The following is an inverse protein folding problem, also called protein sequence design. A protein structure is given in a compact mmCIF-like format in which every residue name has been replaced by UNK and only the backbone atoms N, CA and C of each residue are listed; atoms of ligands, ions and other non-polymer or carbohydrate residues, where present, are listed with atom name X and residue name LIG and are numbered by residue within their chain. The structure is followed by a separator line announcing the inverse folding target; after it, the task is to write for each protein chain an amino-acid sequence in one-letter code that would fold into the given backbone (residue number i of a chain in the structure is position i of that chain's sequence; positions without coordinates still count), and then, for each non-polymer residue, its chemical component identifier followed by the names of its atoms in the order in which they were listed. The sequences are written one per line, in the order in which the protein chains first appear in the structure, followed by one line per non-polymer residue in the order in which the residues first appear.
data_IF_067815493994
#
_entry.id   IF_067815493994
#
_cell.length_a   1.000
_cell.length_b   1.000
_cell.length_c   1.000
_cell.angle_alpha   90.00
_cell.angle_beta   90.00
_cell.angle_gamma   90.00
#
_symmetry.space_group_name_H-M   'P 1'
#
loop_
_entity.id
_entity.type
_entity.pdbx_description
1 polymer ?
#
# COMPACT_ATOMS: atom_id res chain seq x y z
N UNK A 1 -7.76 -2.64 27.19
CA UNK A 1 -7.38 -3.38 26.45
C UNK A 1 -8.42 -4.47 26.17
N UNK A 2 -8.72 -4.88 27.04
CA UNK A 2 -10.21 -5.89 27.31
C UNK A 2 -11.71 -5.81 26.23
N UNK A 3 -11.98 -4.44 26.53
CA UNK A 3 -13.04 -3.74 25.48
C UNK A 3 -12.71 -3.49 24.43
N UNK A 4 -12.09 -3.79 24.07
CA UNK A 4 -11.05 -3.41 22.31
C UNK A 4 -11.42 -4.95 22.19
N UNK A 5 -10.28 -5.74 22.93
CA UNK A 5 -10.42 -6.81 22.25
C UNK A 5 -12.07 -7.70 22.17
N UNK A 6 -12.80 -8.07 22.89
CA UNK A 6 -14.33 -7.68 22.68
C UNK A 6 -15.05 -7.44 21.57
N UNK A 7 -14.23 -6.05 21.12
CA UNK A 7 -15.34 -5.66 19.77
C UNK A 7 -14.24 -5.84 18.79
N UNK A 8 -12.89 -6.39 18.94
CA UNK A 8 -12.63 -7.13 17.33
C UNK A 8 -12.51 -8.76 17.23
N UNK A 9 -12.93 -9.56 17.93
CA UNK A 9 -12.92 -10.72 18.21
C UNK A 9 -14.10 -11.13 16.77
N UNK A 10 -14.93 -10.47 17.26
CA UNK A 10 -16.00 -11.11 16.36
C UNK A 10 -15.79 -10.75 14.93
N UNK A 11 -15.30 -9.31 14.53
CA UNK A 11 -14.99 -9.21 13.21
C UNK A 11 -13.18 -9.74 12.71
N UNK A 12 -12.91 -10.51 13.28
CA UNK A 12 -11.38 -11.32 12.76
C UNK A 12 -11.39 -12.33 13.21
N UNK A 13 -12.40 -13.00 13.98
CA UNK A 13 -12.29 -14.70 14.01
C UNK A 13 -12.38 -15.22 12.86
N UNK A 14 -13.00 -14.79 11.56
CA UNK A 14 -12.79 -15.96 10.38
C UNK A 14 -11.18 -15.85 9.50
N UNK A 15 -10.69 -15.23 10.40
CA UNK A 15 -8.92 -15.26 10.11
C UNK A 15 -8.39 -16.36 10.65
N UNK A 16 -8.96 -17.18 11.41
CA UNK A 16 -8.61 -17.96 12.76
C UNK A 16 -7.81 -17.46 13.67
N UNK A 17 -7.55 -18.42 14.51
CA UNK A 17 -7.08 -18.05 16.22
C UNK A 17 -5.41 -17.76 16.04
N UNK A 18 -4.64 -18.69 14.83
CA UNK A 18 -3.14 -18.16 15.57
C UNK A 18 -3.19 -16.33 14.63
N UNK A 19 -4.25 -16.04 14.40
CA UNK A 19 -3.85 -14.50 13.53
C UNK A 19 -4.69 -13.81 15.10
N UNK A 20 -5.44 -14.40 16.06
CA UNK A 20 -6.39 -13.59 16.91
C UNK A 20 -5.50 -13.73 18.24
N UNK A 21 -4.08 -14.84 18.32
CA UNK A 21 -3.47 -14.91 19.48
C UNK A 21 -2.39 -13.81 19.02
N UNK A 22 -2.10 -13.67 17.87
CA UNK A 22 -0.66 -12.33 17.68
C UNK A 22 -1.64 -11.38 17.77
N UNK A 23 -2.65 -10.89 17.41
CA UNK A 23 -3.36 -9.81 17.88
C UNK A 23 -3.38 -9.25 19.00
N UNK A 24 -4.14 -10.28 19.50
CA UNK A 24 -4.34 -10.04 21.46
C UNK A 24 -2.88 -9.65 22.04
N UNK A 25 -1.88 -10.64 21.44
CA UNK A 25 -0.49 -10.53 22.11
C UNK A 25 0.55 -9.02 21.90
N UNK A 26 -0.20 -8.54 20.45
CA UNK A 26 0.17 -6.82 20.14
C UNK A 26 -0.36 -6.17 21.13
N UNK A 27 -1.92 -6.02 21.24
CA UNK A 27 -2.79 -5.22 21.62
C UNK A 27 -2.25 -5.21 23.19
N UNK A 28 -2.09 -6.13 23.81
CA UNK A 28 -1.35 -6.31 25.17
C UNK A 28 -0.77 -5.70 25.61
N UNK A 29 0.79 -6.14 24.79
CA UNK A 29 2.02 -5.27 25.04
C UNK A 29 2.13 -4.23 25.05
N UNK A 30 2.52 -3.59 26.23
CA UNK A 30 2.76 -1.79 26.14
C UNK A 30 4.02 -1.26 25.95
N UNK A 31 5.01 -2.46 25.13
CA UNK A 31 6.17 -1.41 25.50
C UNK A 31 6.54 -1.30 23.97
N UNK A 32 6.39 0.04 23.35
CA UNK A 32 6.79 0.37 22.04
C UNK A 32 8.61 -0.12 21.32
N UNK A 33 9.28 -0.16 22.80
CA UNK A 33 10.57 -0.22 22.37
C UNK A 33 11.03 -2.09 22.23
N UNK A 34 9.87 -2.74 22.64
CA UNK A 34 10.09 -4.26 22.52
C UNK A 34 11.09 -5.34 21.62
N UNK A 35 10.56 -4.45 20.75
CA UNK A 35 11.00 -5.63 19.81
C UNK A 35 11.06 -4.77 18.02
N UNK A 36 12.01 -5.36 17.33
CA UNK A 36 12.32 -4.43 15.89
C UNK A 36 11.42 -4.20 15.55
N UNK A 37 10.22 -4.60 15.24
CA UNK A 37 8.87 -4.46 14.44
C UNK A 37 8.36 -2.98 14.84
N UNK A 38 7.57 -3.17 16.11
CA UNK A 38 7.70 -1.89 16.97
C UNK A 38 8.51 -0.34 16.88
N UNK A 39 9.78 -0.98 17.34
CA UNK A 39 11.04 0.16 16.71
C UNK A 39 10.70 0.72 15.42
N UNK A 40 10.78 -0.19 14.30
CA UNK A 40 10.10 -0.11 12.89
C UNK A 40 9.26 1.21 12.86
N UNK A 41 7.89 0.84 13.34
CA UNK A 41 6.95 1.68 13.45
C UNK A 41 6.97 2.93 14.20
N UNK A 42 7.80 2.80 15.25
CA UNK A 42 7.51 4.16 15.87
C UNK A 42 8.26 5.14 15.27
N UNK A 43 9.58 4.59 14.49
CA UNK A 43 10.30 5.73 14.05
C UNK A 43 9.41 5.83 12.36
N UNK A 44 8.58 5.41 12.27
CA UNK A 44 7.61 5.16 10.73
C UNK A 44 6.75 6.94 11.02
N UNK A 45 6.33 6.53 12.42
CA UNK A 45 4.93 7.27 12.84
C UNK A 45 5.63 8.55 12.95
N UNK A 46 6.89 8.67 14.12
CA UNK A 46 7.56 9.81 13.94
C UNK A 46 7.95 10.51 13.36
N UNK A 47 8.60 9.85 12.11
CA UNK A 47 9.00 10.54 10.91
C UNK A 47 7.70 11.14 10.01
N UNK A 48 6.91 10.41 9.73
CA UNK A 48 5.35 10.77 9.26
C UNK A 48 4.61 11.91 9.31
N UNK A 49 4.47 11.59 10.73
CA UNK A 49 4.47 13.22 12.17
C UNK A 49 5.40 14.19 12.02
N UNK A 50 6.81 14.52 11.34
CA UNK A 50 7.41 15.34 11.60
C UNK A 50 7.38 15.77 10.04
N UNK A 51 7.53 15.24 8.85
CA UNK A 51 6.83 15.27 7.47
C UNK A 51 5.81 16.24 7.44
N UNK A 52 4.91 15.53 7.72
CA UNK A 52 3.49 16.59 8.24
C UNK A 52 3.87 18.09 8.58
N UNK A 53 4.10 17.67 10.37
CA UNK A 53 4.92 19.21 10.95
C UNK A 53 5.88 20.21 10.08
N UNK A 54 6.44 20.05 9.31
CA UNK A 54 6.87 20.44 8.50
C UNK A 54 6.41 21.59 7.63
N UNK A 55 5.35 20.79 6.76
CA UNK A 55 4.23 21.61 5.45
C UNK A 55 4.04 22.64 6.51
N UNK A 56 3.03 22.48 7.63
CA UNK A 56 2.10 23.34 8.96
C UNK A 56 3.34 23.98 9.23
N UNK A 57 4.26 23.98 9.74
CA UNK A 57 5.45 25.14 10.14
C UNK A 57 5.72 25.98 9.28
N UNK A 58 5.57 25.67 7.74
CA UNK A 58 5.81 26.74 7.05
C UNK A 58 4.77 27.77 6.95
N UNK A 59 3.45 27.83 7.78
CA UNK A 59 2.49 28.38 7.75
C UNK A 59 2.54 29.31 9.01
N UNK A 60 3.33 29.17 9.99
CA UNK A 60 3.27 29.96 11.31
C UNK A 60 4.36 29.89 11.51
N UNK A 61 5.02 30.74 11.39
CA UNK A 61 6.96 31.16 11.34
C UNK A 61 7.19 31.91 12.54
N UNK A 62 6.16 32.04 13.04
CA UNK A 62 6.51 33.48 14.31
C UNK A 62 6.27 32.19 15.62
N UNK A 63 5.71 31.23 15.72
CA UNK A 63 5.13 30.11 17.28
C UNK A 63 6.47 29.81 17.90
N UNK A 64 7.29 30.21 18.47
CA UNK A 64 8.36 29.50 19.16
C UNK A 64 7.87 28.15 20.19
N UNK A 65 7.00 27.80 20.54
CA UNK A 65 6.62 26.31 20.30
C UNK A 65 6.62 25.14 18.93
N UNK A 66 6.73 26.07 17.90
CA UNK A 66 7.52 24.65 17.08
C UNK A 66 8.74 24.43 16.86
N UNK A 67 9.36 25.35 17.77
CA UNK A 67 10.92 24.86 18.05
C UNK A 67 11.14 23.35 19.02
N UNK A 68 10.22 23.31 20.10
CA UNK A 68 9.85 22.39 20.77
C UNK A 68 9.40 20.86 20.11
N UNK A 69 8.67 21.46 19.32
CA UNK A 69 8.15 20.11 19.12
C UNK A 69 8.79 19.79 17.69
N UNK A 70 9.22 20.58 16.84
CA UNK A 70 10.58 19.66 15.71
C UNK A 70 11.85 18.65 16.56
N UNK A 71 11.93 19.97 17.83
CA UNK A 71 13.09 18.92 18.41
C UNK A 71 12.40 17.13 18.73
N UNK A 72 11.24 17.33 19.22
CA UNK A 72 10.61 16.21 20.11
C UNK A 72 10.96 15.06 18.87
N UNK A 73 10.93 15.43 17.36
CA UNK A 73 10.37 14.61 16.54
C UNK A 73 11.71 14.42 16.59
N UNK A 74 12.47 15.02 16.21
CA UNK A 74 14.11 14.88 15.69
C UNK A 74 14.58 13.92 17.29
N UNK A 75 14.43 14.11 18.33
CA UNK A 75 15.09 13.37 19.19
C UNK A 75 14.62 11.84 19.46
N UNK A 76 13.33 12.18 18.85
CA UNK A 76 12.22 10.77 18.69
C UNK A 76 13.01 9.71 17.63
N UNK A 77 13.34 10.13 16.28
CA UNK A 77 14.68 9.95 15.63
C UNK A 77 15.61 9.38 15.71
N UNK A 78 16.23 10.27 16.35
CA UNK A 78 17.33 9.97 16.77
C UNK A 78 17.48 8.71 17.66
N UNK A 79 16.65 8.20 18.55
CA UNK A 79 16.69 7.35 19.30
C UNK A 79 16.88 6.14 18.74
N UNK A 80 16.40 5.89 17.47
CA UNK A 80 16.17 5.30 16.76
C UNK A 80 17.02 5.20 15.42
N UNK A 81 18.30 5.62 15.22
CA UNK A 81 19.27 5.88 14.64
C UNK A 81 20.46 4.72 14.12
N UNK A 82 20.10 3.88 15.09
CA UNK A 82 20.72 2.25 14.57
C UNK A 82 20.19 1.57 14.30
N UNK A 83 18.70 1.92 13.26
CA UNK A 83 17.68 1.02 12.41
C UNK A 83 18.64 1.84 11.14
N UNK A 84 18.35 0.67 10.36
CA UNK A 84 18.80 1.61 9.09
C UNK A 84 17.91 2.15 8.09
N UNK A 85 18.38 2.96 7.36
CA UNK A 85 17.68 4.23 6.85
C UNK A 85 16.76 5.22 7.65
N UNK A 86 16.94 4.98 8.90
CA UNK A 86 16.33 5.91 9.76
C UNK A 86 17.64 7.28 9.73
N UNK A 87 18.87 7.13 10.06
CA UNK A 87 19.48 8.49 9.31
C UNK A 87 19.74 8.78 8.51
N UNK A 88 19.49 8.42 7.21
CA UNK A 88 19.05 8.72 6.00
C UNK A 88 17.67 9.87 5.68
N UNK A 89 16.53 9.16 6.14
CA UNK A 89 15.54 9.48 6.23
C UNK A 89 15.65 10.93 7.67
N UNK A 90 16.15 11.03 8.63
CA UNK A 90 16.25 12.21 9.60
C UNK A 90 17.52 13.42 8.74
N UNK A 91 18.30 13.06 7.97
CA UNK A 91 19.07 13.97 7.18
C UNK A 91 18.40 14.82 6.11
N UNK A 92 17.42 13.70 5.51
CA UNK A 92 16.42 14.14 4.66
C UNK A 92 15.26 14.83 5.13
N UNK A 93 14.86 14.98 6.38
CA UNK A 93 13.63 15.56 6.94
C UNK A 93 14.29 16.89 7.58
N UNK A 94 15.30 17.21 8.54
CA UNK A 94 15.70 17.82 9.29
C UNK A 94 17.32 18.87 8.92
N UNK A 95 18.24 18.10 8.00
CA UNK A 95 19.09 18.19 7.64
C UNK A 95 19.55 19.11 6.21
N UNK A 96 20.59 19.43 5.99
CA UNK A 96 20.70 20.40 4.88
C UNK A 96 20.64 19.31 3.27
N UNK A 97 21.16 18.49 3.53
CA UNK A 97 21.01 17.35 2.36
C UNK A 97 19.65 17.01 2.21
N UNK A 98 19.76 16.70 0.47
CA UNK A 98 18.61 15.78 0.13
C UNK A 98 18.93 14.52 -0.05
N UNK A 99 18.96 13.22 1.00
CA UNK A 99 19.50 11.95 0.06
C UNK A 99 18.47 10.99 -0.48
N UNK A 100 19.00 10.63 -0.87
CA UNK A 100 18.08 9.35 -1.81
C UNK A 100 16.75 8.71 -1.01
N UNK A 101 16.47 8.44 -0.04
CA UNK A 101 15.79 7.42 0.86
C UNK A 101 14.61 8.83 1.09
N UNK A 102 15.23 9.77 1.81
CA UNK A 102 14.56 10.56 1.98
C UNK A 102 13.70 11.63 0.75
N UNK A 103 14.10 11.22 -0.34
CA UNK A 103 13.75 12.06 -1.51
C UNK A 103 12.95 10.84 -1.42
N UNK A 104 12.54 9.51 -2.19
CA UNK A 104 11.40 8.49 -1.62
C UNK A 104 10.44 8.69 -1.20
N UNK A 105 10.92 9.05 0.08
CA UNK A 105 9.56 9.10 1.49
C UNK A 105 9.23 10.65 1.26
N UNK A 106 9.29 11.56 0.81
CA UNK A 106 8.73 12.80 0.13
C UNK A 106 7.56 12.50 -1.12
N UNK A 107 8.34 12.13 -2.11
CA UNK A 107 7.71 11.42 -2.71
C UNK A 107 6.34 10.58 -2.39
N UNK A 108 6.56 9.84 -1.95
CA UNK A 108 5.65 9.19 -1.29
C UNK A 108 4.57 9.95 -0.50
N UNK A 109 5.37 10.42 0.75
CA UNK A 109 4.36 11.76 1.38
C UNK A 109 3.56 12.69 0.62
N UNK A 110 3.69 12.80 -1.00
CA UNK A 110 2.90 13.19 -1.88
C UNK A 110 1.64 12.80 -2.42
N UNK A 111 1.62 11.73 -2.21
CA UNK A 111 0.46 10.56 -2.11
C UNK A 111 -0.65 11.40 -1.46
N UNK A 112 -0.54 11.80 -0.47
CA UNK A 112 -1.75 12.31 0.69
C UNK A 112 -2.35 13.05 -0.38
N UNK A 113 -1.99 14.11 -0.93
CA UNK A 113 -2.43 15.29 -1.54
C UNK A 113 -2.95 14.73 -2.90
N UNK A 114 -2.84 13.94 -3.32
CA UNK A 114 -3.64 13.44 -4.35
C UNK A 114 -5.10 12.53 -4.39
N UNK A 115 -5.85 12.75 -4.87
CA UNK A 115 -7.04 12.29 -4.68
C UNK A 115 -7.57 11.97 -5.94
N UNK A 116 -8.55 10.61 -5.26
CA UNK A 116 -9.09 9.35 -6.41
C UNK A 116 -10.27 10.09 -6.72
N UNK A 117 -10.56 9.77 -7.89
CA UNK A 117 -11.94 10.02 -8.62
C UNK A 117 -12.10 11.19 -8.23
N UNK A 118 -10.83 12.48 -9.24
CA UNK A 118 -10.59 13.36 -9.51
C UNK A 118 -11.57 14.33 -9.87
N UNK A 119 -12.68 13.23 -10.69
CA UNK A 119 -13.67 14.34 -11.63
C UNK A 119 -15.05 14.02 -10.98
N UNK A 120 -15.34 13.28 -10.09
CA UNK A 120 -16.69 13.43 -9.37
C UNK A 120 -16.60 13.56 -7.54
N UNK A 121 -17.05 14.66 -7.26
CA UNK A 121 -17.55 14.89 -5.90
C UNK A 121 -17.77 13.84 -4.86
N UNK A 122 -16.49 14.07 -3.81
CA UNK A 122 -16.43 12.67 -2.93
C UNK A 122 -16.74 12.73 -1.71
N UNK A 123 -17.54 11.77 -0.58
CA UNK A 123 -17.65 12.24 0.55
C UNK A 123 -17.76 11.11 1.23
N UNK A 124 -16.62 10.51 2.32
CA UNK A 124 -15.19 11.49 2.57
C UNK A 124 -14.34 11.18 1.23
N UNK A 125 -13.40 12.58 1.36
CA UNK A 125 -12.54 12.46 0.00
C UNK A 125 -11.46 11.07 0.10
N UNK A 126 -11.23 10.62 -0.75
CA UNK A 126 -9.96 9.36 -0.66
C UNK A 126 -8.65 9.59 -1.06
N UNK A 127 -7.89 9.42 -0.50
CA UNK A 127 -6.44 9.89 -1.46
C UNK A 127 -6.16 8.92 -1.97
N UNK A 128 -5.02 8.89 -2.91
CA UNK A 128 -4.23 7.84 -3.18
C UNK A 128 -3.35 7.08 -2.23
N UNK A 129 -3.08 7.44 -0.84
CA UNK A 129 -1.83 7.11 -0.41
C UNK A 129 -2.99 6.25 0.64
N UNK A 130 -3.91 7.13 0.80
CA UNK A 130 -5.45 5.83 1.34
C UNK A 130 -5.98 5.23 1.01
N UNK A 131 -5.82 4.75 -0.41
CA UNK A 131 -6.49 4.21 -1.11
C UNK A 131 -5.15 2.46 -1.48
N UNK A 132 -3.98 3.07 -1.19
CA UNK A 132 -2.92 2.07 -1.34
C UNK A 132 -2.55 1.24 0.26
N UNK A 133 -3.00 1.83 1.12
CA UNK A 133 -3.03 1.18 2.15
C UNK A 133 -4.05 0.50 2.81
N UNK A 134 -5.32 1.14 2.20
CA UNK A 134 -6.94 0.01 2.10
C UNK A 134 -6.38 -1.38 1.32
N UNK A 135 -5.94 -0.79 0.29
CA UNK A 135 -5.47 -2.22 -0.69
C UNK A 135 -4.62 -2.97 0.35
N UNK A 136 -3.39 -2.70 0.53
CA UNK A 136 -2.51 -3.51 1.22
C UNK A 136 -3.08 -4.47 2.44
N UNK A 137 -3.77 -3.91 3.36
CA UNK A 137 -4.27 -4.33 4.47
C UNK A 137 -5.34 -5.36 3.73
N UNK A 138 -6.06 -5.22 2.59
CA UNK A 138 -7.06 -5.87 2.07
C UNK A 138 -6.07 -7.06 1.81
N UNK A 139 -4.82 -7.26 1.06
CA UNK A 139 -3.97 -7.97 0.17
C UNK A 139 -3.54 -8.84 1.57
N UNK A 140 -3.16 -8.64 2.32
CA UNK A 140 -2.83 -9.02 4.06
C UNK A 140 -4.31 -9.89 3.97
N UNK A 141 -4.84 -9.73 4.77
CA UNK A 141 -5.97 -10.58 4.74
C UNK A 141 -6.38 -11.08 4.09
N UNK A 142 -6.41 -10.79 3.26
CA UNK A 142 -7.20 -12.20 2.19
C UNK A 142 -5.94 -13.21 1.58
N UNK A 143 -4.73 -12.86 1.73
CA UNK A 143 -3.62 -13.97 1.88
C UNK A 143 -3.75 -14.64 3.12
N UNK A 144 -4.54 -14.37 3.85
CA UNK A 144 -4.58 -15.07 4.89
C UNK A 144 -5.32 -16.45 5.13
N UNK A 145 -6.41 -15.53 4.22
CA UNK A 145 -8.05 -16.38 4.53
C UNK A 145 -7.83 -17.57 3.26
N UNK A 146 -6.83 -17.00 2.39
CA UNK A 146 -6.29 -18.06 1.22
C UNK A 146 -5.22 -19.05 1.58
N UNK A 147 -4.74 -18.84 2.66
CA UNK A 147 -3.78 -19.70 3.46
C UNK A 147 -1.95 -19.63 3.18
N UNK A 148 -1.71 -18.43 2.47
CA UNK A 148 -0.82 -17.87 1.64
C UNK A 148 0.34 -18.23 2.95
N UNK A 149 1.52 -18.56 2.26
CA UNK A 149 2.84 -18.35 3.01
C UNK A 149 3.34 -16.97 3.34
N UNK A 150 3.66 -17.05 4.76
CA UNK A 150 4.72 -15.85 4.94
C UNK A 150 5.11 -14.53 4.16
N UNK A 151 6.10 -15.65 3.24
CA UNK A 151 6.81 -14.86 2.28
C UNK A 151 5.61 -14.06 1.20
N UNK A 152 4.54 -14.83 1.03
CA UNK A 152 3.35 -14.56 -0.20
C UNK A 152 2.55 -13.45 0.90
N UNK A 153 2.17 -13.65 1.82
CA UNK A 153 1.30 -12.41 2.46
C UNK A 153 1.55 -11.23 2.76
N UNK A 154 3.08 -11.37 3.62
CA UNK A 154 4.57 -9.87 3.17
C UNK A 154 4.14 -9.33 1.52
N UNK A 155 4.50 -9.96 0.57
CA UNK A 155 4.27 -9.68 -0.63
C UNK A 155 3.24 -9.07 -1.32
N UNK A 156 2.64 -9.76 -1.21
CA UNK A 156 0.98 -9.16 -1.06
C UNK A 156 0.69 -8.11 -0.82
N UNK A 157 0.97 -7.72 0.82
CA UNK A 157 0.89 -6.43 1.21
C UNK A 157 1.81 -5.17 1.06
N UNK A 158 2.76 -5.38 0.31
CA UNK A 158 3.65 -4.25 0.09
C UNK A 158 3.30 -4.34 -1.46
N UNK A 159 3.01 -5.08 -2.46
CA UNK A 159 2.36 -5.38 -3.38
C UNK A 159 1.55 -4.39 -3.92
N UNK A 160 0.71 -4.42 -2.78
CA UNK A 160 -0.41 -3.60 -2.80
C UNK A 160 -0.22 -2.03 -1.98
N UNK A 161 1.42 -1.67 -1.01
CA UNK A 161 1.21 -0.57 -0.54
C UNK A 161 1.74 -0.21 -1.69
N UNK A 162 2.25 -0.69 -2.59
CA UNK A 162 3.23 0.23 -3.58
C UNK A 162 2.71 0.32 -5.25
N UNK A 163 1.33 -0.19 -4.99
CA UNK A 163 0.73 -0.40 -6.82
C UNK A 163 0.60 0.94 -7.37
N UNK A 164 0.09 1.49 -7.02
CA UNK A 164 0.13 3.00 -7.48
C UNK A 164 0.96 3.97 -7.55
N UNK A 165 1.82 3.75 -6.74
CA UNK A 165 3.00 4.54 -6.60
C UNK A 165 3.49 4.91 -8.32
N UNK A 166 3.35 4.27 -9.25
CA UNK A 166 3.97 5.16 -10.91
C UNK A 166 2.66 5.94 -11.67
N UNK A 167 1.67 5.60 -10.94
CA UNK A 167 0.63 6.71 -11.19
C UNK A 167 0.50 8.03 -10.37
N UNK A 168 1.16 7.96 -9.23
CA UNK A 168 1.71 9.30 -8.86
C UNK A 168 2.33 10.27 -10.13
N UNK A 169 3.24 9.78 -10.72
CA UNK A 169 4.42 10.26 -11.18
C UNK A 169 3.74 11.15 -12.90
N UNK A 170 2.57 10.36 -13.16
CA UNK A 170 2.01 10.97 -14.21
C UNK A 170 0.76 11.71 -14.14
N UNK A 171 0.85 11.76 -12.90
CA UNK A 171 -0.73 12.37 -12.45
C UNK A 171 -2.32 11.65 -12.69
N UNK A 172 -2.57 10.99 -12.04
CA UNK A 172 -4.08 9.90 -12.06
C UNK A 172 -4.51 10.11 -13.63
N UNK A 173 -4.35 9.80 -14.39
CA UNK A 173 -4.87 9.35 -15.55
C UNK A 173 -6.43 8.65 -15.46
N UNK A 174 -7.19 9.05 -15.53
CA UNK A 174 -8.50 8.07 -15.16
C UNK A 174 -8.65 7.11 -16.19
N UNK A 175 -9.95 5.79 -15.23
CA UNK A 175 -9.66 4.47 -16.00
C UNK A 175 -10.18 4.38 -17.62
N UNK A 176 -11.29 5.27 -17.65
CA UNK A 176 -11.92 6.10 -19.06
C UNK A 176 -11.06 6.08 -20.19
N UNK A 177 -9.76 6.98 -19.88
CA UNK A 177 -9.14 7.24 -20.73
C UNK A 177 -7.44 6.19 -21.06
N UNK A 178 -7.20 5.32 -19.93
CA UNK A 178 -6.59 4.41 -19.94
C UNK A 178 -7.13 2.97 -20.81
N UNK A 179 -8.05 2.78 -20.91
CA UNK A 179 -9.03 1.71 -21.61
C UNK A 179 -9.84 2.58 -22.88
N UNK A 180 -9.60 3.83 -23.65
CA UNK A 180 -10.07 4.20 -24.94
C UNK A 180 -9.55 3.97 -25.79
N UNK A 181 -8.26 3.46 -26.04
CA UNK A 181 -7.73 2.76 -27.26
C UNK A 181 -6.74 2.08 -26.45
N UNK A 182 -5.92 0.84 -27.00
CA UNK A 182 -5.03 0.19 -26.81
C UNK A 182 -3.86 0.31 -26.69
N UNK A 183 -3.55 1.19 -27.85
CA UNK A 183 -2.53 2.11 -27.65
C UNK A 183 -1.94 3.32 -27.27
N UNK A 184 -3.27 3.86 -26.35
CA UNK A 184 -3.11 5.10 -25.36
C UNK A 184 -2.57 4.17 -24.14
N UNK A 185 -3.50 3.15 -23.93
CA UNK A 185 -2.71 2.28 -22.49
C UNK A 185 -1.84 2.07 -22.14
N UNK A 186 -0.92 1.25 -23.54
CA UNK A 186 0.39 1.70 -24.01
C UNK A 186 1.33 2.31 -23.64
N UNK A 187 1.06 3.31 -23.93
CA UNK A 187 2.32 4.79 -23.89
C UNK A 187 1.93 5.31 -22.64
N UNK A 188 0.82 5.41 -21.79
CA UNK A 188 0.54 5.95 -20.36
C UNK A 188 1.44 4.91 -19.44
N UNK A 189 1.79 3.73 -20.12
CA UNK A 189 2.54 2.98 -19.11
C UNK A 189 3.52 2.66 -19.32
N UNK A 190 4.22 3.01 -20.45
CA UNK A 190 5.25 3.14 -20.78
C UNK A 190 6.08 4.73 -20.35
N UNK A 191 5.45 5.65 -20.35
CA UNK A 191 5.29 7.17 -19.60
C UNK A 191 5.41 6.62 -18.09
N UNK A 192 4.62 6.05 -17.28
CA UNK A 192 4.85 5.40 -16.11
C UNK A 192 5.74 5.08 -15.67
N UNK A 193 6.43 4.39 -16.50
CA UNK A 193 7.36 3.11 -15.98
C UNK A 193 8.75 4.00 -16.18
N UNK A 194 8.67 5.50 -17.27
CA UNK A 194 10.20 6.14 -17.42
C UNK A 194 10.10 7.14 -16.55
N UNK A 195 9.13 7.74 -16.05
CA UNK A 195 9.11 8.20 -14.71
C UNK A 195 9.19 7.64 -13.30
N UNK A 196 8.69 6.06 -13.26
CA UNK A 196 9.16 5.70 -12.31
C UNK A 196 10.48 5.48 -12.09
N UNK A 197 10.91 5.45 -12.87
CA UNK A 197 12.83 4.93 -13.09
C UNK A 197 13.58 6.49 -12.66
N UNK A 198 13.18 7.34 -13.42
CA UNK A 198 13.86 8.81 -13.18
C UNK A 198 13.62 9.15 -11.86
N UNK A 199 12.17 9.29 -11.52
CA UNK A 199 12.10 10.07 -10.04
C UNK A 199 12.69 9.03 -9.11
N UNK A 200 12.49 7.72 -8.70
CA UNK A 200 12.50 6.91 -7.73
C UNK A 200 13.27 5.83 -8.09
N UNK A 201 13.52 4.89 -8.68
CA UNK A 201 14.58 4.13 -8.86
C UNK A 201 15.83 4.28 -9.32
N UNK A 202 15.95 5.29 -10.03
CA UNK A 202 17.31 5.77 -10.60
C UNK A 202 18.08 6.76 -9.23
N UNK A 203 17.74 7.56 -8.83
CA UNK A 203 18.25 8.32 -7.48
C UNK A 203 18.17 6.91 -6.20
N UNK A 204 17.63 6.20 -6.18
CA UNK A 204 17.97 5.13 -5.15
C UNK A 204 19.28 4.33 -5.76
N UNK A 205 19.34 4.08 -6.90
CA UNK A 205 20.29 3.15 -7.42
C UNK A 205 21.34 3.82 -7.16
N UNK A 206 21.70 4.88 -7.65
CA UNK A 206 22.56 5.93 -7.64
C UNK A 206 22.79 6.49 -6.05
N UNK A 207 22.33 5.97 -4.81
CA UNK A 207 22.02 6.16 -3.42
C UNK A 207 22.83 5.27 -3.17
N UNK A 208 22.86 4.04 -3.88
CA UNK A 208 23.74 2.46 -3.42
C UNK A 208 22.50 1.77 -2.55
N UNK A 209 21.60 2.25 -2.71
CA UNK A 209 20.03 1.27 -3.15
C UNK A 209 19.40 0.37 -3.64
N UNK A 210 20.46 -0.88 -4.25
CA UNK A 210 20.14 -1.26 -5.24
C UNK A 210 18.85 -2.68 -4.65
N UNK A 211 19.09 -3.22 -3.23
CA UNK A 211 18.37 -3.61 -2.79
C UNK A 211 16.70 -3.73 -2.63
N UNK A 212 16.44 -2.20 -2.13
CA UNK A 212 15.48 -1.44 -2.13
C UNK A 212 15.01 -1.28 -3.83
N UNK A 213 15.80 -1.34 -4.74
CA UNK A 213 14.93 -0.92 -6.16
C UNK A 213 14.92 -1.98 -6.38
N UNK A 214 15.61 -3.31 -6.23
CA UNK A 214 14.85 -4.70 -6.73
C UNK A 214 13.68 -5.16 -5.87
N UNK A 215 13.44 -4.69 -4.54
CA UNK A 215 12.60 -5.16 -4.08
C UNK A 215 11.51 -4.54 -4.77
N UNK A 216 11.24 -3.08 -4.77
CA UNK A 216 10.36 -2.53 -5.24
C UNK A 216 9.56 -2.54 -6.94
N UNK A 217 11.15 -2.93 -7.69
CA UNK A 217 10.61 -3.31 -9.12
C UNK A 217 9.89 -4.85 -8.78
N UNK A 218 10.39 -5.37 -7.70
CA UNK A 218 9.35 -7.04 -7.59
C UNK A 218 7.97 -6.84 -7.42
N UNK A 219 7.51 -5.85 -6.65
CA UNK A 219 6.29 -5.33 -6.04
C UNK A 219 5.68 -5.09 -7.18
N UNK A 220 6.01 -4.30 -7.72
CA UNK A 220 5.63 -3.35 -9.03
C UNK A 220 5.54 -4.19 -9.98
N UNK A 221 6.08 -5.39 -10.31
CA UNK A 221 6.20 -6.58 -11.13
C UNK A 221 6.52 -6.20 -12.31
N UNK A 222 7.51 -5.36 -12.46
CA UNK A 222 8.32 -4.53 -13.27
C UNK A 222 9.06 -5.49 -14.82
N UNK A 223 9.34 -7.40 -14.00
CA UNK A 223 10.42 -8.18 -14.49
C UNK A 223 9.29 -8.86 -15.49
N UNK A 224 7.68 -9.36 -15.09
CA UNK A 224 6.93 -9.30 -15.07
C UNK A 224 5.62 -9.21 -16.44
N UNK A 225 6.00 -7.67 -16.27
CA UNK A 225 5.07 -6.69 -16.97
C UNK A 225 3.89 -5.69 -16.42
N UNK A 226 3.03 -6.16 -14.93
CA UNK A 226 2.30 -5.88 -14.31
C UNK A 226 2.75 -6.25 -13.04
N UNK A 227 2.28 -5.28 -11.67
CA UNK A 227 2.24 -5.74 -10.70
C UNK A 227 1.29 -6.57 -10.20
N UNK A 228 0.00 -6.80 -10.97
CA UNK A 228 -1.25 -7.93 -10.92
C UNK A 228 -0.87 -8.69 -11.96
N UNK A 229 0.51 -9.37 -11.89
CA UNK A 229 0.43 -10.72 -12.51
C UNK A 229 1.42 -11.48 -11.49
N UNK A 230 1.03 -12.50 -11.19
CA UNK A 230 1.21 -13.90 -10.26
C UNK A 230 2.48 -14.32 -10.77
N UNK A 231 3.65 -13.85 -9.71
CA UNK A 231 5.15 -14.38 -10.08
C UNK A 231 5.27 -15.27 -8.77
N UNK A 232 7.22 -15.95 -8.82
CA UNK A 232 7.59 -16.46 -8.14
C UNK A 232 8.95 -16.95 -8.35
N UNK A 233 9.82 -16.77 -7.65
CA UNK A 233 11.47 -16.88 -7.39
C UNK A 233 11.17 -18.77 -8.51
N UNK A 234 11.54 -18.87 -9.75
CA UNK A 234 11.99 -20.21 -10.17
C UNK A 234 13.21 -20.46 -10.83
N UNK A 235 13.76 -21.48 -10.50
CA UNK A 235 15.37 -21.19 -10.76
C UNK A 235 16.27 -20.48 -10.55
N UNK A 236 15.85 -19.50 -9.54
CA UNK A 236 16.70 -18.24 -9.22
C UNK A 236 16.19 -17.34 -10.10
N UNK A 237 15.27 -16.88 -10.65
CA UNK A 237 14.60 -15.98 -11.41
C UNK A 237 13.02 -15.68 -11.36
N UNK A 238 13.22 -14.57 -11.06
CA UNK A 238 11.32 -14.10 -10.94
C UNK A 238 10.68 -14.25 -12.03
N UNK A 239 9.52 -15.08 -12.14
CA UNK A 239 8.99 -15.89 -13.42
C UNK A 239 7.20 -15.39 -13.54
N UNK A 240 6.66 -15.26 -14.08
CA UNK A 240 5.09 -15.13 -13.80
C UNK A 240 4.78 -16.28 -13.58
N UNK A 241 3.70 -16.29 -13.40
CA UNK A 241 3.23 -17.90 -12.75
C UNK A 241 1.56 -17.98 -12.65
N UNK A 242 0.68 -18.98 -13.04
CA UNK A 242 -0.35 -18.86 -13.14
C UNK A 242 -0.88 -19.28 -11.68
N UNK A 243 -2.07 -18.61 -11.56
CA UNK A 243 -3.04 -18.52 -9.86
C UNK A 243 -3.19 -20.03 -9.32
N UNK A 244 -3.24 -20.87 -10.00
CA UNK A 244 -3.32 -22.21 -9.32
C UNK A 244 -1.78 -22.64 -8.87
N UNK A 245 -0.64 -22.55 -10.21
CA UNK A 245 0.56 -22.85 -9.70
C UNK A 245 1.09 -22.19 -8.63
N UNK A 246 0.60 -21.31 -8.51
CA UNK A 246 1.29 -19.95 -7.17
C UNK A 246 0.38 -20.66 -6.14
N UNK A 247 -0.67 -21.18 -6.31
CA UNK A 247 -0.86 -21.56 -4.78
C UNK A 247 -0.83 -23.12 -4.49
N UNK A 248 -0.47 -24.21 -5.48
CA UNK A 248 0.19 -25.23 -5.08
C UNK A 248 1.36 -26.05 -5.47
N UNK A 249 2.18 -25.24 -5.78
CA UNK A 249 3.60 -25.54 -6.15
C UNK A 249 4.36 -24.13 -5.82
N UNK A 250 4.30 -22.97 -5.56
CA UNK A 250 5.04 -22.19 -4.99
C UNK A 250 4.30 -21.09 -4.05
N UNK A 251 3.72 -21.40 -2.99
CA UNK A 251 3.26 -21.26 -1.97
C UNK A 251 3.90 -21.64 -0.50
N UNK A 252 5.14 -21.02 -1.06
CA UNK A 252 6.53 -21.44 0.15
C UNK A 252 7.52 -20.01 0.35
N UNK A 253 7.88 -20.07 1.44
CA UNK A 253 8.85 -18.89 1.28
C UNK A 253 10.20 -19.16 0.89
N UNK A 254 10.58 -20.05 0.40
CA UNK A 254 11.84 -20.06 -0.67
C UNK A 254 11.15 -19.30 -2.05
N UNK A 255 10.31 -19.87 -2.43
CA UNK A 255 9.67 -19.71 -4.00
C UNK A 255 9.72 -17.39 -4.18
N UNK A 256 9.03 -16.62 -2.87
CA UNK A 256 9.24 -15.50 -3.24
C UNK A 256 7.84 -15.35 -3.61
N UNK A 257 7.02 -15.82 -3.24
CA UNK A 257 5.77 -15.79 -4.15
C UNK A 257 4.89 -14.23 -3.99
N UNK A 258 4.32 -13.60 -5.34
CA UNK A 258 3.39 -12.63 -5.14
C UNK A 258 2.30 -12.93 -5.72
N UNK A 259 1.06 -12.56 -5.46
CA UNK A 259 -0.03 -12.93 -6.30
C UNK A 259 -0.72 -11.57 -6.52
N UNK A 260 -0.75 -11.23 -7.62
CA UNK A 260 -1.00 -10.51 -8.57
C UNK A 260 -2.58 -10.22 -8.95
N UNK A 261 -3.56 -11.49 -8.84
CA UNK A 261 -4.47 -11.70 -8.96
C UNK A 261 -5.33 -11.24 -7.79
N UNK A 262 -5.05 -11.62 -7.07
CA UNK A 262 -5.42 -11.68 -5.33
C UNK A 262 -5.09 -9.52 -5.11
N UNK A 263 -4.15 -9.34 -5.57
CA UNK A 263 -4.11 -7.75 -6.16
C UNK A 263 -5.04 -7.14 -6.48
N UNK A 264 -5.38 -7.30 -7.77
CA UNK A 264 -6.00 -6.81 -8.43
C UNK A 264 -7.46 -7.13 -7.96
N UNK A 265 -8.03 -7.83 -7.51
CA UNK A 265 -9.21 -8.44 -6.18
C UNK A 265 -9.10 -7.10 -5.56
N UNK A 266 -8.28 -6.81 -4.58
CA UNK A 266 -8.03 -6.08 -3.56
C UNK A 266 -8.41 -4.49 -3.81
N UNK A 267 -7.55 -4.21 -5.37
CA UNK A 267 -7.46 -2.92 -5.53
C UNK A 267 -9.28 -2.42 -6.08
N UNK A 268 -9.72 -3.72 -6.84
CA UNK A 268 -11.47 -3.50 -7.28
C UNK A 268 -12.17 -3.35 -6.07
N UNK A 269 -11.82 -3.92 -4.88
CA UNK A 269 -12.63 -4.12 -3.62
C UNK A 269 -12.76 -2.91 -2.76
N UNK A 270 -11.20 -2.22 -2.84
CA UNK A 270 -11.20 -0.74 -2.35
C UNK A 270 -11.88 0.35 -3.26
N UNK A 271 -11.76 -0.07 -4.61
CA UNK A 271 -12.36 1.31 -5.69
C UNK A 271 -13.63 1.02 -5.83
N UNK A 272 -14.55 -0.16 -5.46
CA UNK A 272 -15.54 -0.50 -5.00
C UNK A 272 -16.44 0.57 -3.50
N UNK A 273 -15.82 0.04 -2.30
CA UNK A 273 -16.00 0.68 -1.27
C UNK A 273 -16.18 2.21 -1.48
N UNK A 274 -14.88 2.32 -2.11
CA UNK A 274 -14.86 4.07 -2.36
C UNK A 274 -16.09 4.60 -2.86
N UNK A 275 -16.62 4.08 -3.81
CA UNK A 275 -17.58 4.60 -4.31
C UNK A 275 -18.90 4.46 -3.80
N UNK A 276 -18.97 2.90 -3.54
CA UNK A 276 -20.10 2.61 -2.41
C UNK A 276 -20.46 3.69 -1.27
N UNK A 277 -19.56 4.40 -0.30
CA UNK A 277 -19.36 5.12 0.46
C UNK A 277 -20.00 6.44 0.20
N UNK A 278 -19.73 6.64 -1.01
CA UNK A 278 -19.70 8.30 -1.78
C UNK A 278 -21.32 8.50 -2.21
N UNK A 279 -21.66 7.41 -2.77
CA UNK A 279 -23.29 6.99 -2.94
C UNK A 279 -23.64 7.42 -2.06
N UNK A 280 -24.09 6.18 -0.79
CA UNK A 280 -24.52 6.08 0.64
C UNK A 280 -24.65 7.81 1.11
N UNK A 281 -23.41 8.37 0.85
CA UNK A 281 -23.55 10.11 1.51
C UNK A 281 -24.17 11.03 0.84
N UNK A 282 -24.83 10.87 -0.07
CA UNK A 282 -25.80 11.18 -1.27
C UNK A 282 -24.97 11.97 -1.98
N UNK A 283 -23.79 11.19 -2.99
CA UNK A 283 -23.44 12.01 -3.98
C UNK A 283 -24.39 11.08 -5.29
N UNK A 284 -24.84 11.97 -6.35
CA UNK A 284 -26.12 11.17 -7.36
C UNK A 284 -24.47 11.59 -8.57
N UNK A 285 -23.77 10.37 -8.88
CA UNK A 285 -23.22 10.15 -9.83
C UNK A 285 -22.97 8.97 -11.12
N UNK A 286 -23.28 9.40 -12.02
CA UNK A 286 -23.68 8.17 -13.07
C UNK A 286 -22.34 7.31 -13.15
N UNK A 287 -20.83 7.88 -12.93
CA UNK A 287 -20.18 7.80 -13.14
C UNK A 287 -19.66 7.13 -11.96
N UNK A 288 -20.05 6.73 -10.97
CA UNK A 288 -19.68 6.08 -9.62
C UNK A 288 -20.66 5.00 -9.39
N UNK A 289 -21.73 4.84 -10.12
CA UNK A 289 -23.00 3.95 -9.99
C UNK A 289 -22.38 3.05 -11.44
N UNK A 290 -21.90 3.62 -12.43
CA UNK A 290 -21.58 2.76 -13.80
C UNK A 290 -19.98 1.81 -12.92
N UNK A 291 -19.57 2.82 -12.10
CA UNK A 291 -18.21 2.00 -11.77
C UNK A 291 -18.20 0.47 -10.78
N UNK A 292 -19.27 1.10 -9.67
CA UNK A 292 -19.86 -0.06 -8.75
C UNK A 292 -20.36 -1.12 -9.62
N UNK A 293 -21.49 -1.08 -10.40
CA UNK A 293 -22.03 -2.26 -11.10
C UNK A 293 -20.92 -3.20 -12.07
N UNK A 294 -19.87 -2.35 -12.51
CA UNK A 294 -18.68 -2.76 -13.52
C UNK A 294 -17.49 -3.64 -12.44
N UNK A 295 -18.19 -3.01 -11.28
CA UNK A 295 -16.75 -4.18 -10.28
C UNK A 295 -17.89 -5.70 -9.85
N UNK A 296 -18.86 -5.10 -9.81
CA UNK A 296 -20.20 -6.11 -9.11
C UNK A 296 -20.04 -7.07 -10.46
N UNK A 297 -20.70 -6.90 -11.55
CA UNK A 297 -20.34 -7.59 -12.11
C UNK A 297 -18.90 -8.36 -12.54
N UNK A 298 -17.69 -7.81 -13.05
CA UNK A 298 -16.96 -8.47 -12.91
C UNK A 298 -16.45 -9.40 -11.82
N UNK A 299 -16.62 -9.30 -10.45
CA UNK A 299 -16.15 -10.25 -9.36
C UNK A 299 -17.39 -10.99 -8.68
N UNK A 300 -18.59 -10.93 -9.42
CA UNK A 300 -19.87 -11.58 -8.61
C UNK A 300 -19.84 -12.92 -8.37
N UNK A 301 -19.32 -13.42 -9.98
CA UNK A 301 -18.69 -15.13 -9.69
C UNK A 301 -17.94 -15.27 -9.57
N UNK A 302 -17.05 -14.64 -8.88
CA UNK A 302 -15.27 -14.88 -8.43
C UNK A 302 -14.81 -15.70 -7.47
N UNK A 303 -14.75 -16.89 -7.42
CA UNK A 303 -14.30 -17.51 -6.27
C UNK A 303 -12.55 -17.45 -6.24
N UNK A 304 -11.95 -17.01 -5.32
CA UNK A 304 -10.05 -16.81 -5.34
C UNK A 304 -9.85 -17.88 -4.45
N UNK A 305 -9.30 -18.70 -5.27
CA UNK A 305 -8.31 -20.14 -4.97
C UNK A 305 -9.01 -21.21 -4.05
N UNK A 306 -10.64 -20.94 -4.80
CA UNK A 306 -11.69 -22.05 -4.39
C UNK A 306 -11.76 -21.41 -2.98
N UNK A 307 -11.77 -20.41 -2.38
CA UNK A 307 -11.69 -19.97 -0.59
C UNK A 307 -12.62 -18.98 0.22
N UNK A 308 -12.31 -17.82 -1.41
CA UNK A 308 -13.10 -16.60 -0.98
C UNK A 308 -14.06 -16.14 -1.90
N UNK A 309 -15.28 -16.62 -1.95
CA UNK A 309 -16.28 -16.03 -2.60
C UNK A 309 -16.69 -14.46 -2.67
N UNK A 310 -15.80 -13.43 -3.75
CA UNK A 310 -15.92 -12.39 -3.67
C UNK A 310 -17.12 -11.70 -3.96
N UNK A 311 -18.35 -12.27 -4.99
CA UNK A 311 -19.25 -12.16 -5.05
C UNK A 311 -20.56 -12.04 -3.30
N UNK A 312 -20.16 -12.53 -3.07
CA UNK A 312 -20.67 -12.66 -1.83
C UNK A 312 -20.31 -11.23 -0.99
N UNK A 313 -19.02 -11.65 -0.89
CA UNK A 313 -18.62 -10.57 -0.18
C UNK A 313 -19.33 -8.54 -0.81
N UNK A 314 -19.24 -8.59 -2.06
CA UNK A 314 -19.51 -7.77 -2.31
C UNK A 314 -21.91 -7.75 -2.58
N UNK A 315 -21.98 -8.71 -2.10
CA UNK A 315 -23.68 -8.70 -2.03
C UNK A 315 -24.53 -8.20 -0.93
N UNK A 316 -23.06 -8.10 0.19
CA UNK A 316 -23.55 -7.73 1.38
C UNK A 316 -24.06 -6.58 1.61
N UNK A 317 -23.55 -5.87 0.79
CA UNK A 317 -23.73 -4.33 0.44
C UNK A 317 -24.68 -3.88 -0.77
N UNK A 318 -25.83 -3.12 -0.15
CA UNK A 318 -27.10 -2.72 -0.94
C UNK A 318 -26.63 -1.82 -2.05
#
# INVERSE_FOLDING_TARGET
TDWVLSELEPRVRSLGDPFWERLTAYLLDQDDNASLDRRILNAAHLYASGWEFNIIKSLNSQDTELMDIEDSFRKGLERNADLEGVPALMEGLFGQGRTPIGHFAQVCGQLRFQKRWSQTPRIPETSVLGHMFIVACYAYFFSLSVGACPARAQNNFFGGLFHDLPELLTRDIISPVKQSVETIGEMIKEYENIELERVILDPLRRGGHEDLVERLSFFLGLSVGSEFNACALVDGAVRRVDSMDLEERYNRDECDPKDGELLKMCDSLAAFLEAYTALRNGIASDQLQQGLWRIRSKWASRVLLGKVLVGALLADFD
#
